data_IF_773041076502
#
_entry.id   IF_773041076502
#
_cell.length_a   1.000
_cell.length_b   1.000
_cell.length_c   1.000
_cell.angle_alpha   90.00
_cell.angle_beta   90.00
_cell.angle_gamma   90.00
#
_symmetry.space_group_name_H-M   'P 1'
#
loop_
_entity.id
_entity.type
_entity.pdbx_description
1 polymer ?
#
# COMPACT_ATOMS: atom_id res chain seq x y z
N UNK A 1 -18.03 -6.80 9.74
CA UNK A 1 -16.86 -7.16 9.90
C UNK A 1 -16.22 -7.43 10.76
N UNK A 2 -16.13 -9.31 10.94
CA UNK A 2 -16.45 -10.23 12.35
C UNK A 2 -14.49 -9.65 12.75
N UNK A 3 -14.53 -9.52 14.34
CA UNK A 3 -12.93 -9.47 14.92
C UNK A 3 -12.26 -9.76 14.59
N UNK A 4 -12.17 -11.05 14.12
CA UNK A 4 -10.88 -12.25 13.44
C UNK A 4 -10.59 -11.71 11.61
N UNK A 5 -11.33 -11.00 10.64
CA UNK A 5 -11.12 -10.65 9.59
C UNK A 5 -10.54 -9.60 9.83
N UNK A 6 -10.52 -8.25 10.76
CA UNK A 6 -9.94 -6.96 10.71
C UNK A 6 -8.58 -7.43 11.46
N UNK A 7 -8.27 -8.18 12.45
CA UNK A 7 -7.22 -8.64 12.57
C UNK A 7 -6.04 -9.28 11.72
N UNK A 8 -6.83 -9.73 10.91
CA UNK A 8 -6.15 -10.67 9.75
C UNK A 8 -5.57 -9.53 8.82
N UNK A 9 -6.73 -8.64 8.36
CA UNK A 9 -6.42 -7.70 7.29
C UNK A 9 -5.41 -6.77 7.79
N UNK A 10 -5.18 -6.01 9.43
CA UNK A 10 -4.50 -5.16 9.85
C UNK A 10 -2.60 -5.83 9.48
N UNK A 11 -2.76 -7.06 9.93
CA UNK A 11 -1.52 -8.46 9.95
C UNK A 11 -1.12 -8.16 7.97
N UNK A 12 -1.83 -8.32 7.55
CA UNK A 12 -1.50 -8.32 5.61
C UNK A 12 -0.71 -6.95 5.45
N UNK A 13 -1.91 -6.01 5.93
CA UNK A 13 -1.43 -4.46 5.56
C UNK A 13 -0.03 -4.49 6.12
N UNK A 14 0.56 -4.47 7.28
CA UNK A 14 1.85 -4.55 8.29
C UNK A 14 2.87 -5.05 7.11
N UNK A 15 2.46 -6.15 6.79
CA UNK A 15 3.40 -7.10 6.33
C UNK A 15 3.58 -6.56 4.22
N UNK A 16 2.48 -6.30 3.73
CA UNK A 16 2.49 -5.64 2.50
C UNK A 16 3.75 -4.23 2.33
N UNK A 17 3.36 -3.60 3.53
CA UNK A 17 4.22 -2.14 3.79
C UNK A 17 5.72 -2.88 4.14
N UNK A 18 5.93 -3.69 4.89
CA UNK A 18 7.29 -3.93 5.31
C UNK A 18 7.57 -4.42 4.24
N UNK A 19 7.34 -5.20 3.50
CA UNK A 19 7.90 -6.12 2.41
C UNK A 19 8.06 -5.11 1.36
N UNK A 20 7.28 -3.96 1.06
CA UNK A 20 7.53 -3.15 0.16
C UNK A 20 8.87 -2.38 0.05
N UNK A 21 8.64 -1.85 1.57
CA UNK A 21 9.48 -0.88 2.10
C UNK A 21 11.37 -1.51 2.22
N UNK A 22 11.20 -3.19 2.21
CA UNK A 22 11.93 -4.31 2.47
C UNK A 22 12.54 -4.09 1.03
N UNK A 23 12.05 -3.97 -0.50
CA UNK A 23 12.40 -4.07 -1.57
C UNK A 23 13.38 -2.77 -1.94
N UNK A 24 12.84 -1.45 -1.21
CA UNK A 24 13.76 -0.58 -1.33
C UNK A 24 15.02 -0.01 -0.23
N UNK A 25 15.16 -0.44 0.76
CA UNK A 25 16.13 -0.36 1.82
C UNK A 25 17.24 -1.73 2.46
N UNK A 26 16.39 -3.03 1.41
CA UNK A 26 17.07 -4.23 1.56
C UNK A 26 17.11 -4.99 2.54
N UNK A 27 16.52 -4.46 3.96
CA UNK A 27 17.10 -5.04 5.33
C UNK A 27 15.04 -4.78 5.81
N UNK A 28 15.07 -5.76 6.84
CA UNK A 28 13.52 -6.23 7.27
C UNK A 28 13.50 -4.81 8.29
N UNK A 29 14.78 -5.47 9.20
CA UNK A 29 14.60 -4.85 10.15
C UNK A 29 14.65 -2.81 10.02
N UNK A 30 15.25 -2.09 9.11
CA UNK A 30 15.77 -0.97 8.78
C UNK A 30 14.17 -0.60 7.96
N UNK A 31 13.12 -1.53 7.12
CA UNK A 31 12.20 -1.41 7.06
C UNK A 31 10.99 -1.42 7.76
N UNK A 32 11.05 -1.70 8.99
CA UNK A 32 10.14 -1.54 9.87
C UNK A 32 10.53 -0.63 10.56
N UNK A 33 11.46 -0.33 11.00
CA UNK A 33 11.78 1.05 11.34
C UNK A 33 11.02 2.51 10.82
N UNK A 34 11.35 2.55 9.27
CA UNK A 34 10.42 3.32 8.51
C UNK A 34 9.29 3.30 8.13
N UNK A 35 8.72 2.04 8.42
CA UNK A 35 7.18 1.59 8.40
C UNK A 35 6.39 2.58 9.92
N UNK A 36 6.99 1.78 10.94
CA UNK A 36 6.60 2.32 11.81
C UNK A 36 6.56 3.51 12.52
N UNK A 37 7.43 4.19 11.84
CA UNK A 37 7.56 6.00 11.88
C UNK A 37 6.39 6.29 11.26
N UNK A 38 6.07 6.36 10.07
CA UNK A 38 5.05 6.64 9.29
C UNK A 38 3.66 6.24 9.80
N UNK A 39 3.61 4.89 10.17
CA UNK A 39 2.43 4.52 11.04
C UNK A 39 2.11 5.17 12.24
N UNK A 40 3.22 5.99 13.14
CA UNK A 40 3.20 6.37 14.35
C UNK A 40 3.47 5.68 15.47
N UNK A 41 3.65 4.04 15.69
CA UNK A 41 3.56 3.32 16.44
C UNK A 41 5.41 2.67 16.26
N UNK A 42 5.60 2.01 17.21
CA UNK A 42 6.82 1.64 17.89
C UNK A 42 7.36 0.31 17.20
N UNK A 43 8.66 0.27 16.43
CA UNK A 43 8.98 -0.82 15.12
C UNK A 43 8.45 -2.01 16.14
N UNK A 44 8.70 -2.49 17.63
CA UNK A 44 8.22 -3.51 18.44
C UNK A 44 6.99 -3.74 18.01
N UNK A 45 5.60 -2.84 17.86
CA UNK A 45 4.59 -3.11 17.36
C UNK A 45 4.11 -4.03 16.67
N UNK A 46 4.99 -3.26 15.16
CA UNK A 46 4.62 -3.98 14.23
C UNK A 46 5.63 -5.43 13.58
N UNK A 47 6.62 -5.75 14.57
CA UNK A 47 6.95 -6.94 14.73
C UNK A 47 5.85 -8.10 15.34
N UNK A 48 5.60 -7.60 16.37
CA UNK A 48 4.56 -8.35 17.65
C UNK A 48 3.11 -8.90 16.91
N UNK A 49 2.58 -7.81 15.59
CA UNK A 49 1.64 -7.44 14.86
C UNK A 49 2.16 -8.48 13.35
N UNK A 50 2.76 -8.66 12.83
CA UNK A 50 3.62 -9.51 12.06
C UNK A 50 3.86 -11.16 12.55
N UNK A 51 4.16 -11.02 13.55
CA UNK A 51 4.58 -12.30 14.53
C UNK A 51 2.87 -12.95 14.78
N UNK A 52 2.26 -12.12 15.17
CA UNK A 52 0.30 -12.54 15.59
C UNK A 52 0.46 -12.29 16.87
N UNK A 53 1.29 -12.17 17.75
CA UNK A 53 1.27 -12.09 19.06
C UNK A 53 0.78 -10.82 20.20
N UNK A 54 0.13 -9.74 19.31
CA UNK A 54 -0.85 -8.80 19.88
C UNK A 54 -2.10 -9.43 19.87
N UNK A 55 -2.13 -9.38 21.31
CA UNK A 55 -3.54 -10.08 21.86
C UNK A 55 -5.29 -8.84 21.54
N UNK A 56 -4.62 -7.74 21.35
CA UNK A 56 -5.75 -6.52 20.69
C UNK A 56 -4.83 -6.03 19.89
N UNK A 57 -5.61 -5.21 18.23
CA UNK A 57 -5.09 -4.34 17.34
C UNK A 57 -5.90 -3.43 17.52
N UNK A 58 -5.03 -2.01 17.82
CA UNK A 58 -6.54 -0.87 17.94
C UNK A 58 -6.44 -0.27 16.97
N UNK A 59 -7.58 -0.25 16.80
CA UNK A 59 -8.74 0.77 15.56
C UNK A 59 -7.54 1.86 14.66
N UNK A 60 -6.86 2.81 15.42
CA UNK A 60 -6.19 3.74 14.84
C UNK A 60 -5.28 3.24 14.21
N UNK A 61 -4.63 2.33 14.85
CA UNK A 61 -3.21 1.50 13.91
C UNK A 61 -3.44 1.01 12.70
N UNK A 62 -4.96 -0.12 12.25
CA UNK A 62 -5.43 -0.13 10.89
C UNK A 62 -5.75 1.06 10.43
N UNK A 63 -6.44 2.00 11.11
CA UNK A 63 -6.35 2.80 9.89
C UNK A 63 -5.29 3.40 9.64
N UNK A 64 -4.66 3.84 10.08
CA UNK A 64 -2.93 4.48 9.64
C UNK A 64 -2.40 3.79 8.66
N UNK A 65 -2.10 2.23 9.01
CA UNK A 65 -1.83 1.61 8.00
C UNK A 65 -2.66 1.20 6.66
N UNK A 66 -3.47 1.30 6.78
CA UNK A 66 -4.61 1.60 5.57
C UNK A 66 -3.95 2.89 4.70
N UNK A 67 -4.37 4.02 5.82
CA UNK A 67 -3.92 5.11 5.09
C UNK A 67 -2.99 5.34 4.52
N UNK A 68 -1.38 4.65 4.70
CA UNK A 68 -0.38 4.67 4.19
C UNK A 68 -0.44 3.94 3.06
N UNK A 69 -0.66 2.33 3.25
CA UNK A 69 -0.91 1.85 1.85
C UNK A 69 -1.67 2.49 0.56
N UNK A 70 -2.79 3.30 0.82
CA UNK A 70 -3.26 3.79 -0.56
C UNK A 70 -2.74 4.93 -0.98
N UNK A 71 -1.66 5.71 0.17
CA UNK A 71 -0.76 6.77 -0.35
C UNK A 71 0.40 6.32 -0.90
N UNK A 72 0.56 4.88 -0.67
CA UNK A 72 2.43 4.20 -1.12
C UNK A 72 1.27 3.76 -2.83
N UNK A 73 -0.02 3.57 -3.24
CA UNK A 73 -0.70 3.29 -4.30
C UNK A 73 -0.88 4.65 -4.68
N UNK A 74 -1.39 5.54 -4.30
CA UNK A 74 -1.68 7.01 -5.08
C UNK A 74 -0.22 7.67 -5.23
N UNK A 75 0.86 7.30 -4.58
CA UNK A 75 2.11 7.73 -5.59
C UNK A 75 2.93 7.07 -6.31
N UNK A 76 2.36 5.81 -6.67
CA UNK A 76 2.77 4.54 -7.70
C UNK A 76 2.09 4.77 -8.88
N UNK A 77 0.47 5.23 -8.95
CA UNK A 77 -0.09 5.67 -9.89
C UNK A 77 0.47 6.82 -10.26
N UNK A 78 0.54 8.04 -9.71
CA UNK A 78 1.32 9.11 -10.54
C UNK A 78 3.11 8.59 -10.81
N UNK A 79 3.72 8.10 -10.37
CA UNK A 79 4.88 7.80 -11.06
C UNK A 79 4.36 7.52 -12.35
N UNK A 80 3.85 6.13 -12.71
CA UNK A 80 3.25 5.48 -13.91
C UNK A 80 2.46 6.19 -14.60
N UNK A 81 1.78 7.42 -14.45
CA UNK A 81 1.28 8.22 -15.54
C UNK A 81 2.26 9.14 -15.98
N UNK A 82 3.18 9.69 -14.91
CA UNK A 82 4.13 10.52 -15.38
C UNK A 82 5.15 9.84 -16.74
N UNK A 83 5.27 8.64 -16.34
CA UNK A 83 6.23 7.42 -17.36
C UNK A 83 5.29 7.56 -18.62
N UNK A 84 3.76 7.43 -18.68
CA UNK A 84 3.33 7.22 -19.78
C UNK A 84 2.92 8.63 -20.90
N UNK A 85 2.78 9.80 -20.01
CA UNK A 85 2.78 11.02 -20.39
C UNK A 85 4.09 10.97 -20.76
N UNK A 86 5.01 11.05 -20.62
CA UNK A 86 6.87 10.75 -20.70
C UNK A 86 6.72 10.33 -22.52
N UNK A 87 6.81 8.89 -22.68
CA UNK A 87 6.21 8.34 -23.05
C UNK A 87 5.84 9.47 -24.39
N UNK A 88 4.60 9.40 -24.13
CA UNK A 88 3.27 10.19 -25.40
C UNK A 88 4.34 11.26 -26.09
N UNK A 89 4.43 12.03 -24.96
CA UNK A 89 5.44 13.11 -25.70
C UNK A 89 6.67 12.87 -26.77
N UNK A 90 7.38 11.91 -26.18
CA UNK A 90 7.97 10.97 -27.24
C UNK A 90 7.56 10.46 -28.17
N UNK A 91 6.54 10.86 -28.71
CA UNK A 91 5.66 10.06 -29.68
C UNK A 91 5.30 9.13 -30.03
N UNK A 92 5.84 7.99 -29.01
CA UNK A 92 5.00 6.62 -28.14
C UNK A 92 3.30 6.35 -28.39
N UNK A 93 3.17 5.47 -29.30
CA UNK A 93 1.83 5.15 -29.33
C UNK A 93 1.88 3.46 -27.87
N UNK A 94 1.20 4.16 -26.81
CA UNK A 94 0.76 3.10 -25.78
C UNK A 94 0.05 2.29 -26.37
N UNK A 95 -0.67 2.08 -27.43
CA UNK A 95 -1.53 0.78 -27.92
C UNK A 95 -0.53 0.14 -28.86
N UNK A 96 0.39 0.69 -28.96
CA UNK A 96 1.50 -1.02 -29.79
C UNK A 96 2.12 -0.93 -28.80
N UNK A 97 3.02 -0.47 -27.26
CA UNK A 97 3.92 -0.96 -26.92
C UNK A 97 3.42 -1.90 -25.69
N UNK A 98 2.72 -3.39 -25.77
CA UNK A 98 2.62 -3.99 -24.86
C UNK A 98 3.05 -3.65 -23.50
N UNK A 99 3.80 -3.06 -23.07
CA UNK A 99 4.46 -2.70 -21.68
C UNK A 99 3.76 -1.69 -21.11
N UNK A 100 3.35 -0.85 -21.87
CA UNK A 100 2.07 0.29 -21.50
C UNK A 100 1.11 0.01 -21.29
N UNK A 101 0.31 -0.78 -22.11
CA UNK A 101 -0.72 -1.37 -21.61
C UNK A 101 -1.24 -1.91 -20.40
N UNK A 102 -0.24 -2.80 -20.21
CA UNK A 102 0.01 -3.38 -18.83
C UNK A 102 -0.03 -1.92 -17.53
N UNK A 103 0.55 -1.27 -18.19
CA UNK A 103 0.77 0.09 -16.89
C UNK A 103 -0.18 0.51 -17.20
N UNK A 104 -1.37 0.91 -17.92
CA UNK A 104 -2.76 1.44 -18.00
C UNK A 104 -3.18 0.26 -17.05
N UNK A 105 -3.49 -0.65 -17.36
CA UNK A 105 -3.98 -2.12 -16.67
C UNK A 105 -3.80 -1.50 -15.18
N UNK A 106 -2.98 -1.60 -14.65
CA UNK A 106 -2.30 -1.70 -13.63
C UNK A 106 -2.63 0.04 -12.78
N UNK A 107 -2.48 0.96 -13.11
CA UNK A 107 -3.42 2.08 -13.17
C UNK A 107 -4.70 1.87 -13.03
N UNK A 108 -5.52 1.50 -13.58
CA UNK A 108 -7.07 1.50 -13.93
C UNK A 108 -7.23 0.11 -12.37
N UNK A 109 -7.16 -1.22 -12.34
CA UNK A 109 -7.10 -1.78 -10.73
C UNK A 109 -6.37 -0.70 -9.35
N UNK A 110 -5.32 -0.22 -9.66
CA UNK A 110 -5.30 0.88 -8.67
C UNK A 110 -6.36 1.76 -7.83
N UNK A 111 -6.61 2.80 -9.31
CA UNK A 111 -7.75 3.63 -8.69
C UNK A 111 -8.94 2.73 -8.44
N UNK A 112 -9.25 1.61 -9.20
CA UNK A 112 -10.67 0.68 -8.52
C UNK A 112 -10.28 0.02 -7.17
N UNK A 113 -9.37 -0.45 -6.40
CA UNK A 113 -8.96 -0.28 -4.90
C UNK A 113 -8.85 0.65 -4.34
N UNK A 114 -8.15 2.14 -4.61
CA UNK A 114 -8.38 3.07 -3.90
C UNK A 114 -9.93 3.43 -3.71
N UNK A 115 -11.10 3.34 -5.21
CA UNK A 115 -12.19 4.05 -4.47
C UNK A 115 -13.04 2.88 -3.79
N UNK A 116 -12.78 1.67 -3.99
CA UNK A 116 -13.80 0.51 -3.01
C UNK A 116 -13.21 0.87 -1.45
N UNK A 117 -11.69 1.37 -1.22
CA UNK A 117 -11.62 1.59 0.64
C UNK A 117 -11.98 3.06 0.47
N UNK A 118 -12.34 3.78 -0.15
CA UNK A 118 -12.86 5.35 0.31
C UNK A 118 -14.59 5.18 -0.02
N UNK A 119 -15.07 4.14 -0.66
CA UNK A 119 -16.37 3.86 -0.39
C UNK A 119 -16.99 3.27 0.93
N UNK A 120 -15.84 2.56 1.62
CA UNK A 120 -16.27 1.92 2.94
C UNK A 120 -16.43 3.00 3.85
N UNK A 121 -15.51 3.78 4.08
CA UNK A 121 -15.65 5.13 5.18
C UNK A 121 -16.96 5.56 4.80
N UNK A 122 -17.93 5.74 3.97
CA UNK A 122 -18.79 6.72 3.99
C UNK A 122 -20.17 5.93 4.40
N UNK A 123 -19.94 4.75 4.92
CA UNK A 123 -21.26 3.75 5.09
C UNK A 123 -21.25 3.53 6.85
N UNK A 124 -20.38 4.15 7.67
CA UNK A 124 -20.03 4.08 9.09
C UNK A 124 -20.10 5.00 9.75
#
# INVERSE_FOLDING_TARGET
>A
MTALSFTTDTRRLARLLEDRETERVGKLPLARDIVARRAGCAPGTLENLRKGRLKRIEGWLHRKLEALLVREIEAEIKRLTNELEAYRRAGGDAAQAPQMARLVAAVEEAQRLIGASQSSEVLR
#
